data_IF_021692181192
#
_entry.id   IF_021692181192
#
_cell.length_a   1.000
_cell.length_b   1.000
_cell.length_c   1.000
_cell.angle_alpha   90.00
_cell.angle_beta   90.00
_cell.angle_gamma   90.00
#
_symmetry.space_group_name_H-M   'P 1'
#
loop_
_entity.id
_entity.type
_entity.pdbx_description
1 polymer ?
#
# COMPACT_ATOMS: atom_id res chain seq x y z
N UNK A 1 -26.32 62.52 -0.84
CA UNK A 1 -24.85 62.39 0.28
C UNK A 1 -25.23 61.57 1.55
N UNK A 2 -24.69 60.40 1.47
CA UNK A 2 -24.58 59.56 2.82
C UNK A 2 -23.61 58.32 2.35
N UNK A 3 -23.01 57.64 3.34
CA UNK A 3 -22.14 58.34 4.22
C UNK A 3 -20.39 56.96 4.26
N UNK A 4 -19.63 57.67 4.88
CA UNK A 4 -18.68 56.43 5.29
C UNK A 4 -18.76 55.12 5.65
N UNK A 5 -18.21 54.13 5.53
CA UNK A 5 -17.73 52.37 5.86
C UNK A 5 -16.74 51.80 5.43
N UNK A 6 -15.77 52.17 6.34
CA UNK A 6 -14.80 51.22 6.83
C UNK A 6 -15.59 49.72 7.33
N UNK A 7 -14.57 48.71 7.01
CA UNK A 7 -14.17 47.69 7.67
C UNK A 7 -13.30 46.64 7.22
N UNK A 8 -12.16 46.02 7.22
CA UNK A 8 -11.19 45.40 7.06
C UNK A 8 -11.86 43.63 8.09
N UNK A 9 -11.84 42.46 7.20
CA UNK A 9 -12.62 41.69 7.95
C UNK A 9 -12.13 40.38 7.18
N UNK A 10 -10.59 39.48 7.83
CA UNK A 10 -10.09 37.84 7.62
C UNK A 10 -11.19 36.98 7.66
N UNK A 11 -11.31 36.51 6.74
CA UNK A 11 -11.88 34.77 7.16
C UNK A 11 -10.86 34.26 6.27
N UNK A 12 -10.09 32.72 6.94
CA UNK A 12 -9.41 31.86 6.28
C UNK A 12 -10.17 30.83 5.94
N UNK A 13 -10.64 30.13 5.01
CA UNK A 13 -12.20 29.33 4.58
C UNK A 13 -10.82 27.96 4.15
N UNK A 14 -10.94 26.63 5.25
CA UNK A 14 -10.45 25.58 4.70
C UNK A 14 -11.52 24.46 4.07
N UNK A 15 -10.94 24.10 3.14
CA UNK A 15 -11.49 22.91 2.44
C UNK A 15 -10.78 22.12 1.93
N UNK A 16 -10.45 20.89 2.72
CA UNK A 16 -10.16 19.54 2.77
C UNK A 16 -10.71 19.34 1.54
N UNK A 17 -10.04 18.77 0.41
CA UNK A 17 -10.71 18.16 -0.88
C UNK A 17 -10.34 16.67 -0.48
N UNK A 18 -11.45 15.85 -0.21
CA UNK A 18 -11.56 14.88 0.29
C UNK A 18 -11.56 14.07 -1.18
N UNK A 19 -10.24 13.35 -1.70
CA UNK A 19 -10.07 12.86 -2.74
C UNK A 19 -10.81 11.64 -2.52
N UNK A 20 -12.22 10.64 -3.10
CA UNK A 20 -13.08 9.59 -3.10
C UNK A 20 -11.75 8.62 -4.08
N UNK A 21 -11.09 7.29 -3.40
CA UNK A 21 -10.84 6.28 -4.14
C UNK A 21 -11.78 5.03 -3.69
N UNK A 22 -13.05 5.30 -4.94
CA UNK A 22 -14.05 4.23 -4.70
C UNK A 22 -13.37 3.58 -6.28
N UNK A 23 -12.65 2.09 -5.86
CA UNK A 23 -12.94 1.55 -6.88
C UNK A 23 -12.67 -0.05 -6.24
N UNK A 24 -14.05 -0.24 -5.62
CA UNK A 24 -14.63 -1.82 -6.51
C UNK A 24 -13.93 -3.30 -5.97
N UNK A 25 -13.94 -3.53 -5.30
CA UNK A 25 -12.96 -5.18 -5.08
C UNK A 25 -14.28 -6.45 -5.95
N UNK A 26 -13.88 -6.13 -7.17
CA UNK A 26 -14.18 -7.29 -7.75
C UNK A 26 -13.56 -8.36 -7.38
N UNK A 27 -14.01 -9.15 -6.67
CA UNK A 27 -13.44 -10.66 -6.01
C UNK A 27 -13.21 -11.57 -7.47
N UNK A 28 -12.25 -11.65 -7.29
CA UNK A 28 -11.08 -12.58 -8.05
C UNK A 28 -11.14 -13.47 -7.46
N UNK A 29 -11.81 -14.62 -8.40
CA UNK A 29 -11.80 -15.47 -8.02
C UNK A 29 -10.67 -16.37 -7.36
N UNK A 30 -10.52 -17.44 -6.77
CA UNK A 30 -9.63 -18.03 -5.08
C UNK A 30 -8.38 -18.45 -6.39
N UNK A 31 -8.08 -17.96 -7.33
CA UNK A 31 -6.69 -18.96 -7.89
C UNK A 31 -5.46 -18.07 -7.09
N UNK A 32 -4.86 -19.12 -6.37
CA UNK A 32 -3.08 -18.91 -6.10
C UNK A 32 -2.23 -17.94 -6.30
N UNK A 33 -1.54 -18.12 -5.50
CA UNK A 33 -0.30 -16.71 -5.98
C UNK A 33 0.47 -17.61 -7.19
N UNK A 34 0.95 -16.65 -8.18
CA UNK A 34 2.00 -16.80 -9.04
C UNK A 34 3.06 -17.35 -9.02
N UNK A 35 4.10 -18.40 -9.47
CA UNK A 35 5.37 -18.56 -9.15
C UNK A 35 6.35 -17.01 -8.75
N UNK A 36 6.18 -16.33 -9.35
CA UNK A 36 7.20 -15.22 -8.98
C UNK A 36 6.41 -14.79 -7.57
N UNK A 37 5.45 -14.36 -7.86
CA UNK A 37 4.49 -14.17 -6.33
C UNK A 37 5.01 -14.83 -4.77
N UNK A 38 4.69 -16.23 -5.34
CA UNK A 38 5.38 -17.03 -4.22
C UNK A 38 6.36 -17.04 -3.80
N UNK A 39 7.26 -17.06 -4.79
CA UNK A 39 9.03 -16.93 -4.59
C UNK A 39 9.21 -16.11 -3.83
N UNK A 40 8.59 -14.51 -4.09
CA UNK A 40 8.68 -13.50 -3.27
C UNK A 40 7.82 -13.49 -1.71
N UNK A 41 6.91 -14.07 -1.67
CA UNK A 41 6.45 -13.65 -0.49
C UNK A 41 7.10 -15.10 0.48
N UNK A 42 7.32 -16.07 0.23
CA UNK A 42 8.75 -16.96 0.95
C UNK A 42 9.41 -16.68 1.20
N UNK A 43 10.12 -15.39 0.69
CA UNK A 43 11.16 -14.70 1.46
C UNK A 43 10.93 -14.32 2.53
N UNK A 44 9.32 -14.08 3.13
CA UNK A 44 9.20 -13.27 4.10
C UNK A 44 9.10 -14.18 5.29
N UNK A 45 9.13 -15.68 5.30
CA UNK A 45 9.22 -16.43 5.89
C UNK A 45 10.21 -16.57 6.99
N UNK A 46 10.98 -16.48 6.42
CA UNK A 46 12.41 -16.67 8.01
C UNK A 46 13.12 -15.13 8.08
N UNK A 47 12.25 -14.13 7.64
CA UNK A 47 12.44 -12.44 8.54
C UNK A 47 12.02 -12.16 9.65
N UNK A 48 12.58 -11.45 10.35
CA UNK A 48 11.96 -10.99 11.74
C UNK A 48 10.75 -9.92 11.43
N UNK A 49 9.83 -10.33 11.71
CA UNK A 49 8.80 -9.92 11.53
C UNK A 49 7.96 -10.10 9.67
N UNK A 50 8.58 -10.61 9.48
CA UNK A 50 8.24 -10.38 7.87
C UNK A 50 8.01 -10.09 6.87
N UNK A 51 9.59 -9.37 6.76
CA UNK A 51 10.03 -8.36 5.75
C UNK A 51 10.03 -8.78 4.25
N UNK A 52 9.51 -7.81 3.35
CA UNK A 52 9.78 -8.56 2.09
C UNK A 52 10.50 -7.95 1.01
N UNK A 53 11.87 -8.73 0.81
CA UNK A 53 12.88 -7.72 0.36
C UNK A 53 12.04 -6.89 -1.17
N UNK A 54 13.35 -5.89 -1.70
CA UNK A 54 12.76 -4.77 -2.95
C UNK A 54 13.52 -5.48 -4.35
N UNK A 55 14.51 -6.56 -3.88
CA UNK A 55 15.13 -7.10 -4.51
C UNK A 55 15.09 -9.17 -4.80
N UNK A 56 15.05 -9.16 -5.60
CA UNK A 56 14.69 -10.93 -6.22
C UNK A 56 15.80 -11.91 -5.74
N UNK A 57 15.69 -13.18 -6.22
CA UNK A 57 17.32 -13.89 -6.11
C UNK A 57 18.31 -13.36 -7.00
N UNK A 58 18.04 -12.92 -7.83
CA UNK A 58 18.95 -12.10 -9.05
C UNK A 58 19.50 -11.03 -9.05
N UNK A 59 18.84 -10.00 -8.03
CA UNK A 59 19.47 -8.89 -7.62
C UNK A 59 18.38 -7.73 -8.24
N UNK A 60 17.42 -8.28 -9.01
CA UNK A 60 16.52 -7.38 -9.63
C UNK A 60 15.49 -6.77 -9.02
N UNK A 61 15.16 -5.34 -8.83
CA UNK A 61 13.90 -5.13 -8.49
C UNK A 61 12.70 -5.57 -8.45
N UNK A 62 11.87 -5.93 -7.55
CA UNK A 62 10.86 -6.83 -7.67
C UNK A 62 9.83 -5.76 -8.18
N UNK A 63 9.14 -5.95 -9.32
CA UNK A 63 7.85 -5.35 -10.12
C UNK A 63 7.20 -5.10 -8.84
N UNK A 64 6.74 -3.31 -8.98
CA UNK A 64 6.12 -2.74 -8.35
C UNK A 64 4.19 -3.61 -8.42
N UNK A 65 4.17 -3.57 -9.54
CA UNK A 65 2.93 -4.02 -10.12
C UNK A 65 2.85 -5.20 -9.35
N UNK A 66 3.71 -6.34 -9.36
CA UNK A 66 3.49 -7.62 -8.53
C UNK A 66 3.55 -7.07 -6.76
N UNK A 67 3.74 -6.32 -6.46
CA UNK A 67 3.87 -6.16 -4.93
C UNK A 67 2.38 -5.20 -5.15
N UNK A 68 2.09 -4.55 -5.70
CA UNK A 68 0.54 -3.95 -5.70
C UNK A 68 -0.46 -5.30 -5.76
N UNK A 69 -0.22 -6.05 -6.29
CA UNK A 69 -1.27 -7.04 -6.73
C UNK A 69 -1.28 -8.02 -5.39
N UNK A 70 -0.32 -8.64 -4.92
CA UNK A 70 -0.41 -9.01 -3.59
C UNK A 70 -0.58 -8.34 -2.51
N UNK A 71 -1.02 -7.03 -2.12
CA UNK A 71 -1.42 -6.39 -1.10
C UNK A 71 -2.68 -6.34 -1.66
N UNK A 72 -3.43 -6.09 -2.58
CA UNK A 72 -4.44 -6.06 -3.18
C UNK A 72 -5.50 -6.99 -2.68
N UNK A 73 -4.29 -8.69 -2.89
CA UNK A 73 -4.88 -9.88 -1.85
C UNK A 73 -4.69 -10.40 -0.55
N UNK A 74 -4.25 -8.94 -0.43
CA UNK A 74 -3.74 -9.18 1.78
C UNK A 74 -2.88 -10.14 1.98
N UNK A 75 -2.33 -10.36 1.38
CA UNK A 75 -1.02 -11.31 1.21
C UNK A 75 0.44 -10.58 1.73
N UNK A 76 0.58 -9.36 1.46
CA UNK A 76 1.50 -8.53 1.89
C UNK A 76 0.83 -7.18 2.13
N UNK A 77 1.00 -6.36 3.62
CA UNK A 77 0.81 -4.98 3.75
C UNK A 77 2.44 -4.18 4.01
N UNK A 78 2.13 -2.80 3.91
CA UNK A 78 2.94 -1.92 3.97
C UNK A 78 3.99 -2.08 5.53
N UNK A 79 5.13 -2.19 5.44
CA UNK A 79 5.81 -2.43 6.76
C UNK A 79 5.59 -0.76 7.31
N UNK A 80 5.59 0.08 7.06
CA UNK A 80 5.35 1.47 7.80
C UNK A 80 5.05 2.41 6.73
N UNK A 81 3.25 3.16 6.84
CA UNK A 81 2.85 4.31 6.53
C UNK A 81 3.67 5.52 6.73
N UNK A 82 4.95 5.97 6.01
CA UNK A 82 5.05 7.36 5.91
C UNK A 82 4.39 8.08 5.33
N UNK A 83 4.26 9.03 5.94
CA UNK A 83 3.53 10.24 5.09
C UNK A 83 3.88 10.93 4.19
N UNK A 84 5.49 10.94 4.42
CA UNK A 84 6.16 11.74 3.30
C UNK A 84 6.39 10.76 2.12
N UNK A 85 6.53 9.40 2.16
CA UNK A 85 6.24 8.71 0.71
C UNK A 85 5.59 7.99 1.05
N UNK A 86 4.16 8.11 0.15
CA UNK A 86 2.98 7.39 0.34
C UNK A 86 3.47 5.91 -1.01
N UNK A 87 4.44 6.50 -1.71
CA UNK A 87 4.40 4.68 -2.56
C UNK A 87 5.84 4.64 -2.36
N UNK A 88 6.68 4.45 -0.74
CA UNK A 88 7.23 3.27 -0.59
C UNK A 88 6.55 1.70 -0.41
N UNK A 89 7.30 1.06 -0.99
CA UNK A 89 6.54 -0.35 -1.43
C UNK A 89 7.30 -1.22 -0.82
N UNK A 90 7.78 -0.87 0.61
CA UNK A 90 8.58 -1.55 1.56
C UNK A 90 7.63 -2.43 2.57
N UNK A 91 7.33 -3.72 1.76
CA UNK A 91 6.22 -4.44 2.70
C UNK A 91 6.53 -5.33 3.33
N UNK A 92 5.84 -5.71 4.42
CA UNK A 92 5.76 -6.95 5.03
C UNK A 92 4.74 -8.69 4.65
N UNK A 93 5.08 -9.71 5.13
CA UNK A 93 4.45 -10.48 4.54
C UNK A 93 3.12 -10.59 5.87
N UNK A 94 1.85 -11.14 5.48
CA UNK A 94 0.81 -10.96 6.23
C UNK A 94 0.63 -12.47 7.10
N UNK A 95 -0.14 -12.67 7.87
CA UNK A 95 -0.74 -13.85 8.39
C UNK A 95 -1.16 -14.79 7.00
N UNK A 96 -2.08 -14.08 5.95
CA UNK A 96 -2.95 -14.69 4.75
C UNK A 96 -1.81 -14.70 3.60
N UNK A 97 -0.73 -13.88 3.71
CA UNK A 97 0.22 -14.13 2.62
C UNK A 97 1.38 -15.30 3.20
N UNK A 98 1.54 -16.15 4.67
CA UNK A 98 2.14 -16.73 5.34
C UNK A 98 1.22 -18.32 4.72
N UNK A 99 -0.11 -18.65 5.00
CA UNK A 99 -0.78 -19.15 4.83
C UNK A 99 -0.82 -19.74 3.22
N UNK A 100 -0.64 -18.78 2.10
CA UNK A 100 -0.79 -18.94 0.83
C UNK A 100 0.67 -19.47 0.53
N UNK A 101 1.52 -19.36 1.24
CA UNK A 101 3.13 -19.66 0.97
C UNK A 101 3.18 -21.63 1.72
N UNK A 102 2.60 -21.35 2.08
CA UNK A 102 2.93 -22.72 3.21
C UNK A 102 3.37 -22.52 4.84
N UNK A 103 3.46 -21.63 4.96
CA UNK A 103 4.32 -21.05 6.24
C UNK A 103 3.59 -21.42 7.33
N UNK A 104 3.17 -22.24 7.71
CA UNK A 104 2.84 -23.02 9.18
C UNK A 104 2.88 -22.63 10.22
#
# INVERSE_FOLDING_TARGET
MVGTGKSAGKTAGKTAEKSAGKSAGKSASRAGPTAEQRAWLTRGLDQPGGKLPLFDHNGQRVSTRMVRACMDKGWAEPWFENPLKPDWLVCKLTADGRKVVGGG
#
